data_IF_134636835028
#
_entry.id   IF_134636835028
#
_cell.length_a   1.000
_cell.length_b   1.000
_cell.length_c   1.000
_cell.angle_alpha   90.00
_cell.angle_beta   90.00
_cell.angle_gamma   90.00
#
_symmetry.space_group_name_H-M   'P 1'
#
loop_
_entity.id
_entity.type
_entity.pdbx_description
1 polymer ?
#
# COMPACT_ATOMS: atom_id res chain seq x y z
N UNK A 1 28.16 9.18 -35.49
CA UNK A 1 27.36 8.24 -34.77
C UNK A 1 28.28 7.56 -33.37
N UNK A 2 27.19 8.72 -32.00
CA UNK A 2 27.87 8.53 -31.17
C UNK A 2 26.43 8.19 -29.91
N UNK A 3 26.15 6.67 -29.92
CA UNK A 3 25.83 6.26 -28.78
C UNK A 3 25.63 6.83 -27.46
N UNK A 4 24.16 7.26 -27.56
CA UNK A 4 23.87 7.83 -25.62
C UNK A 4 23.86 6.49 -25.23
N UNK A 5 24.75 6.01 -24.16
CA UNK A 5 24.66 5.21 -22.85
C UNK A 5 23.68 5.70 -22.10
N UNK A 6 22.31 5.69 -22.00
CA UNK A 6 21.39 6.22 -20.79
C UNK A 6 21.80 5.64 -19.80
N UNK A 7 22.13 6.43 -18.34
CA UNK A 7 22.50 5.67 -16.94
C UNK A 7 21.29 5.40 -16.75
N UNK A 8 21.35 4.19 -16.60
CA UNK A 8 20.24 3.39 -15.63
C UNK A 8 20.29 3.61 -14.26
N UNK A 9 19.21 4.29 -13.86
CA UNK A 9 18.95 4.66 -12.48
C UNK A 9 19.53 3.23 -11.72
N UNK A 10 19.85 3.48 -10.68
CA UNK A 10 20.58 2.24 -10.15
C UNK A 10 19.77 1.55 -9.26
N UNK A 11 19.49 1.02 -9.75
CA UNK A 11 18.42 -0.79 -8.91
C UNK A 11 18.72 -1.07 -8.07
N UNK A 12 18.17 -0.93 -6.54
CA UNK A 12 18.28 -1.25 -4.96
C UNK A 12 18.97 -2.31 -5.18
N UNK A 13 20.23 -2.61 -4.89
CA UNK A 13 20.71 -3.38 -4.35
C UNK A 13 20.60 -3.87 -2.84
N UNK A 14 20.27 -5.32 -2.89
CA UNK A 14 19.63 -6.36 -1.79
C UNK A 14 19.59 -5.83 -0.62
N UNK A 15 18.31 -5.79 0.47
CA UNK A 15 17.99 -5.90 1.78
C UNK A 15 18.07 -4.70 2.52
N UNK A 16 17.86 -3.72 2.12
CA UNK A 16 17.36 -2.41 2.67
C UNK A 16 16.10 -2.43 3.00
N UNK A 17 15.58 -2.89 4.16
CA UNK A 17 14.07 -2.92 4.92
C UNK A 17 13.87 -1.12 5.02
N UNK A 18 12.40 -0.91 3.49
CA UNK A 18 12.58 0.45 3.86
C UNK A 18 11.32 0.48 4.77
N UNK A 19 11.22 1.37 5.77
CA UNK A 19 9.76 1.86 6.48
C UNK A 19 9.30 3.24 6.49
N UNK A 20 7.86 3.28 6.13
CA UNK A 20 7.24 4.52 6.15
C UNK A 20 6.21 4.58 6.72
N UNK A 21 5.54 6.00 7.51
CA UNK A 21 4.55 6.04 8.25
C UNK A 21 4.16 6.97 8.17
N UNK A 22 2.64 6.78 8.10
CA UNK A 22 1.71 8.33 7.53
C UNK A 22 0.91 8.03 8.87
N UNK A 23 0.26 9.57 9.02
CA UNK A 23 -1.05 9.74 9.61
C UNK A 23 -2.15 9.79 8.68
N UNK A 24 -3.12 8.94 8.81
CA UNK A 24 -4.43 8.44 8.18
C UNK A 24 -5.39 7.72 8.89
N UNK A 25 -6.83 7.90 8.46
CA UNK A 25 -8.20 7.68 9.10
C UNK A 25 -8.48 5.99 8.40
N UNK A 26 -8.10 5.74 7.30
CA UNK A 26 -8.14 4.99 6.58
C UNK A 26 -7.07 4.51 5.32
N UNK A 27 -7.31 3.30 5.10
CA UNK A 27 -6.45 2.65 3.91
C UNK A 27 -7.47 1.97 3.10
N UNK A 28 -7.03 2.06 1.53
CA UNK A 28 -7.56 0.93 0.63
C UNK A 28 -6.12 0.52 0.07
N UNK A 29 -6.30 -0.96 -0.24
CA UNK A 29 -5.32 -1.49 -0.46
C UNK A 29 -5.80 -2.35 -1.60
N UNK A 30 -5.65 -2.04 -3.07
CA UNK A 30 -5.69 -2.99 -4.41
C UNK A 30 -4.26 -3.31 -5.06
N UNK A 31 -5.00 -4.65 -5.79
CA UNK A 31 -3.98 -5.17 -6.30
C UNK A 31 -4.07 -4.18 -7.86
N UNK A 32 -2.50 -4.36 -8.33
CA UNK A 32 -2.75 -3.85 -9.47
C UNK A 32 -2.15 -4.97 -10.62
N UNK A 33 -2.28 -4.60 -12.25
CA UNK A 33 -1.74 -5.14 -12.96
C UNK A 33 -0.15 -5.00 -12.75
N UNK A 34 0.39 -6.30 -13.63
CA UNK A 34 1.85 -6.03 -13.37
C UNK A 34 2.42 -5.55 -14.27
N UNK A 35 3.40 -4.63 -14.20
CA UNK A 35 4.10 -3.78 -15.06
C UNK A 35 5.44 -4.22 -15.49
N UNK A 36 5.60 -3.82 -16.56
CA UNK A 36 6.77 -4.62 -17.44
C UNK A 36 7.04 -6.17 -17.26
N UNK A 37 8.63 -6.59 -16.83
CA UNK A 37 8.89 -7.91 -17.16
C UNK A 37 8.73 -8.48 -15.54
N UNK A 38 8.56 -7.52 -14.40
CA UNK A 38 8.38 -8.35 -12.78
C UNK A 38 7.45 -9.33 -12.81
N UNK A 39 7.99 -10.41 -11.88
CA UNK A 39 7.80 -11.59 -11.51
C UNK A 39 6.43 -11.74 -11.05
N UNK A 40 6.01 -10.58 -9.89
CA UNK A 40 4.52 -10.63 -9.62
C UNK A 40 4.01 -9.20 -9.60
N UNK A 41 2.52 -9.08 -9.02
CA UNK A 41 1.72 -7.47 -9.42
C UNK A 41 2.43 -6.78 -8.87
N UNK A 42 1.58 -5.42 -8.97
CA UNK A 42 1.72 -4.29 -8.07
C UNK A 42 0.54 -4.11 -7.10
N UNK A 43 1.03 -3.04 -6.11
CA UNK A 43 -0.13 -3.43 -5.26
C UNK A 43 0.07 -1.54 -5.28
N UNK A 44 -1.72 -1.10 -4.30
CA UNK A 44 -1.82 0.65 -4.27
C UNK A 44 -2.28 0.40 -3.36
N UNK A 45 -1.82 1.49 -2.52
CA UNK A 45 -2.12 1.59 -1.35
C UNK A 45 -2.28 3.25 -1.07
N UNK A 46 -3.99 3.40 -1.30
CA UNK A 46 -4.45 4.40 -1.22
C UNK A 46 -4.76 5.35 0.30
N UNK A 47 -4.48 6.78 0.46
CA UNK A 47 -4.39 7.10 1.91
C UNK A 47 -5.76 8.07 1.64
N UNK A 48 -6.09 8.11 3.17
CA UNK A 48 -7.88 8.81 3.59
C UNK A 48 -7.72 9.38 4.60
N UNK A 49 -8.54 10.50 4.94
CA UNK A 49 -8.48 11.49 6.23
C UNK A 49 -9.96 10.87 6.66
N UNK A 50 -10.88 10.41 6.25
CA UNK A 50 -12.13 9.84 6.38
C UNK A 50 -11.90 8.25 6.49
N UNK A 51 -12.96 7.45 7.31
CA UNK A 51 -13.43 6.47 7.73
C UNK A 51 -14.65 6.16 6.27
N UNK A 52 -14.72 4.79 5.64
CA UNK A 52 -15.36 4.57 4.91
C UNK A 52 -15.08 5.57 3.49
N UNK A 53 -14.36 5.81 3.01
CA UNK A 53 -14.24 6.56 2.24
C UNK A 53 -14.82 6.13 0.62
N UNK A 54 -15.15 5.11 0.30
CA UNK A 54 -15.94 4.14 -0.48
C UNK A 54 -17.62 4.88 -0.68
N UNK A 55 -18.01 5.02 1.08
CA UNK A 55 -19.17 5.68 0.87
C UNK A 55 -19.82 7.19 1.14
N UNK A 56 -18.41 7.58 0.61
CA UNK A 56 -18.59 9.66 0.44
C UNK A 56 -17.99 9.63 -0.96
N UNK A 57 -17.66 10.96 -1.42
CA UNK A 57 -16.88 11.40 -2.58
C UNK A 57 -15.25 11.83 -2.30
N UNK A 58 -15.23 11.55 -1.32
CA UNK A 58 -13.36 12.23 -1.11
C UNK A 58 -12.54 11.38 -1.80
N UNK A 59 -11.44 11.89 -2.53
CA UNK A 59 -10.37 11.38 -2.90
C UNK A 59 -9.15 10.86 -2.45
N UNK A 60 -8.31 9.88 -2.30
CA UNK A 60 -7.27 9.55 -1.80
C UNK A 60 -6.51 10.82 -1.64
N UNK A 61 -5.92 11.28 -0.01
CA UNK A 61 -4.68 12.41 0.15
C UNK A 61 -3.89 11.87 -0.48
N UNK A 62 -3.64 10.65 -0.65
CA UNK A 62 -2.25 10.45 -1.18
C UNK A 62 -2.01 8.36 -1.67
N UNK A 63 -1.62 8.46 -2.92
CA UNK A 63 -1.70 7.17 -3.55
C UNK A 63 -0.49 6.90 -3.45
N UNK A 64 0.13 5.65 -3.11
CA UNK A 64 1.39 4.83 -2.73
C UNK A 64 1.57 3.63 -4.08
N UNK A 65 2.21 3.01 -4.59
CA UNK A 65 2.15 2.17 -5.59
C UNK A 65 3.91 1.37 -5.29
N UNK A 66 3.47 0.52 -5.45
CA UNK A 66 4.54 -0.65 -4.99
C UNK A 66 5.04 -2.04 -5.78
N UNK A 67 5.84 -1.64 -6.68
CA UNK A 67 6.08 -2.77 -8.12
C UNK A 67 6.76 -3.86 -7.60
N UNK A 68 6.37 -5.41 -7.94
CA UNK A 68 6.83 -6.58 -7.99
C UNK A 68 6.68 -7.28 -6.30
N UNK A 69 5.43 -7.16 -6.40
CA UNK A 69 5.01 -7.69 -4.95
C UNK A 69 4.32 -9.00 -4.51
N UNK A 70 4.63 -9.81 -3.84
CA UNK A 70 4.60 -11.20 -4.51
C UNK A 70 3.20 -11.46 -2.96
N UNK A 71 3.49 -10.74 -2.13
CA UNK A 71 2.25 -11.03 -1.04
C UNK A 71 2.16 -9.11 -0.40
N UNK A 72 1.36 -9.23 0.09
CA UNK A 72 0.76 -8.34 1.49
C UNK A 72 0.27 -8.91 2.58
N UNK A 73 1.16 -8.68 3.78
CA UNK A 73 0.96 -9.17 4.99
C UNK A 73 0.16 -7.94 5.78
N UNK A 74 -0.84 -8.13 6.08
CA UNK A 74 -1.84 -7.23 7.30
C UNK A 74 -1.45 -7.87 8.87
N UNK A 75 -0.88 -7.13 9.70
CA UNK A 75 -1.10 -7.46 11.17
C UNK A 75 -1.53 -6.62 11.95
N UNK A 76 -2.62 -7.34 13.11
CA UNK A 76 -3.14 -6.70 14.14
C UNK A 76 -4.26 -5.78 13.79
N UNK A 77 -4.89 -5.70 12.59
CA UNK A 77 -5.96 -4.59 12.46
C UNK A 77 -7.28 -5.37 11.80
N UNK A 78 -8.47 -4.39 12.66
CA UNK A 78 -9.73 -5.10 11.67
C UNK A 78 -9.39 -4.29 10.25
N UNK A 79 -9.91 -5.22 9.32
CA UNK A 79 -9.90 -5.31 7.74
C UNK A 79 -11.15 -5.75 7.57
N UNK A 80 -11.91 -5.16 6.72
CA UNK A 80 -13.27 -5.25 5.64
C UNK A 80 -12.73 -5.84 4.11
N UNK A 81 -13.25 -6.71 3.96
CA UNK A 81 -13.29 -7.47 2.42
C UNK A 81 -14.37 -6.98 1.73
N UNK A 82 -14.40 -6.11 0.64
CA UNK A 82 -15.40 -6.48 0.12
C UNK A 82 -15.49 -6.95 -1.24
N UNK A 83 -16.34 -8.09 -1.26
CA UNK A 83 -16.79 -9.11 -2.46
C UNK A 83 -16.97 -8.45 -3.82
N UNK A 84 -17.56 -7.15 -3.91
CA UNK A 84 -17.75 -6.40 -5.15
C UNK A 84 -16.75 -5.98 -6.06
N UNK A 85 -15.34 -6.15 -4.99
CA UNK A 85 -14.32 -5.16 -5.59
C UNK A 85 -13.01 -6.52 -5.48
N UNK A 86 -12.06 -5.84 -5.23
CA UNK A 86 -10.54 -6.62 -5.12
C UNK A 86 -9.80 -6.03 -4.15
N UNK A 87 -10.85 -5.03 -3.36
CA UNK A 87 -9.86 -4.33 -2.76
C UNK A 87 -9.96 -4.19 -1.31
N UNK A 88 -9.17 -3.77 -0.31
CA UNK A 88 -9.11 -4.53 1.00
C UNK A 88 -9.27 -3.11 1.61
N UNK A 89 -9.97 -2.86 2.84
CA UNK A 89 -10.22 -1.33 3.20
C UNK A 89 -9.76 -1.46 4.90
N UNK A 90 -8.74 -0.76 5.28
CA UNK A 90 -8.93 -0.78 7.48
C UNK A 90 -8.91 0.54 7.50
N UNK A 91 -10.30 0.69 8.34
CA UNK A 91 -10.63 2.18 8.83
C UNK A 91 -10.29 2.20 10.50
N UNK A 92 -10.78 3.26 10.98
CA UNK A 92 -10.50 3.80 12.18
C UNK A 92 -8.38 3.84 12.42
N UNK A 93 -8.16 4.01 11.49
CA UNK A 93 -6.35 3.82 11.71
C UNK A 93 -6.13 5.87 12.35
N UNK A 94 -5.24 5.83 13.18
CA UNK A 94 -4.39 7.01 13.38
C UNK A 94 -3.11 6.97 12.61
N UNK A 95 -2.83 5.68 12.10
CA UNK A 95 -1.60 5.60 11.66
C UNK A 95 -1.31 4.64 10.98
N UNK A 96 -0.62 4.68 9.71
CA UNK A 96 -0.37 3.31 9.60
C UNK A 96 1.41 2.98 8.90
N UNK A 97 1.78 1.71 9.33
CA UNK A 97 3.15 1.61 8.91
C UNK A 97 3.22 0.65 7.95
N UNK A 98 3.66 1.04 7.12
CA UNK A 98 4.41 0.13 5.63
C UNK A 98 5.72 -0.21 5.74
N UNK A 99 6.15 -1.92 5.73
CA UNK A 99 7.49 -2.22 5.78
C UNK A 99 7.61 -2.66 4.38
N UNK A 100 8.87 -2.34 3.64
CA UNK A 100 8.89 -2.75 2.21
C UNK A 100 10.26 -3.72 2.26
N UNK A 101 9.92 -4.88 2.29
CA UNK A 101 11.13 -6.23 2.19
C UNK A 101 11.58 -7.30 0.75
N UNK A 102 11.74 -6.33 0.29
CA UNK A 102 12.03 -7.26 -1.15
C UNK A 102 10.25 -7.42 -1.88
N UNK A 103 9.84 -8.90 -2.18
CA UNK A 103 8.57 -8.68 -2.72
C UNK A 103 7.57 -8.39 -1.79
N UNK A 104 7.60 -8.50 -0.65
CA UNK A 104 6.84 -8.69 0.41
C UNK A 104 7.11 -7.57 1.35
N UNK A 105 5.16 -6.54 1.08
CA UNK A 105 5.31 -5.59 1.80
C UNK A 105 3.96 -5.90 3.24
N UNK A 106 4.72 -5.60 4.40
CA UNK A 106 3.94 -5.56 5.53
C UNK A 106 2.77 -4.02 6.02
N UNK A 107 1.83 -4.26 6.20
CA UNK A 107 1.39 -3.32 7.04
C UNK A 107 0.26 -3.22 8.07
N UNK A 108 1.39 -2.19 8.71
CA UNK A 108 0.63 -2.31 10.49
C UNK A 108 0.03 -0.93 10.99
N UNK A 109 -0.50 -0.72 11.68
CA UNK A 109 -1.46 0.18 11.67
C UNK A 109 -1.89 0.13 12.97
N UNK A 110 -1.88 1.63 14.02
CA UNK A 110 -2.78 2.07 14.82
C UNK A 110 -4.48 2.11 14.98
N UNK A 111 -4.78 1.52 15.17
CA UNK A 111 -6.21 1.61 15.50
C UNK A 111 -6.54 2.06 16.76
N UNK A 112 -7.97 3.35 16.99
CA UNK A 112 -8.22 4.32 17.53
C UNK A 112 -9.15 3.11 18.41
N UNK A 113 -9.30 3.08 19.82
CA UNK A 113 -10.27 1.95 20.79
C UNK A 113 -11.46 2.50 20.55
N UNK A 114 -12.53 2.78 19.47
CA UNK A 114 -13.96 2.80 19.38
C UNK A 114 -14.01 2.12 18.34
N UNK A 115 -14.09 0.80 18.48
CA UNK A 115 -15.00 -0.22 18.00
C UNK A 115 -16.41 0.10 18.61
N UNK A 116 -17.43 0.17 18.24
CA UNK A 116 -18.93 -0.06 18.80
C UNK A 116 -18.73 -1.90 18.55
N UNK A 117 -19.53 -1.94 20.16
CA UNK A 117 -19.61 -3.38 20.51
C UNK A 117 -21.08 -4.16 19.85
#
# INVERSE_FOLDING_TARGET
MISRKTAGEPQPTTDSVKRLKFPTKSILISRLPRQGNNEYKSVSIKLFNVNDPHKTLEEPAQTLEFHNIEKVRIRRMNVSYFTEGNDLIVNHLEEVYLVYNGTTLIVRGYQGLNLPQ
#
